data_IF_576090543558
#
_entry.id   IF_576090543558
#
_cell.length_a   1.000
_cell.length_b   1.000
_cell.length_c   1.000
_cell.angle_alpha   90.00
_cell.angle_beta   90.00
_cell.angle_gamma   90.00
#
_symmetry.space_group_name_H-M   'P 1'
#
loop_
_entity.id
_entity.type
_entity.pdbx_description
1 polymer ?
#
# COMPACT_ATOMS: atom_id res chain seq x y z
N UNK A 1 12.20 6.54 22.96
CA UNK A 1 12.94 5.03 22.60
C UNK A 1 12.49 3.75 22.56
N UNK A 2 11.80 3.36 21.58
CA UNK A 2 11.06 1.77 21.27
C UNK A 2 10.46 1.61 20.47
N UNK A 3 9.70 2.87 19.35
CA UNK A 3 8.98 2.55 18.02
C UNK A 3 9.45 2.19 17.05
N UNK A 4 10.71 2.39 16.80
CA UNK A 4 11.22 2.30 15.68
C UNK A 4 12.01 0.81 15.28
N UNK A 5 12.22 0.03 16.96
CA UNK A 5 12.50 -1.30 16.86
C UNK A 5 11.37 -2.23 16.28
N UNK A 6 9.70 -1.67 17.06
CA UNK A 6 8.43 -2.56 16.44
C UNK A 6 8.37 -2.18 15.17
N UNK A 7 8.67 -1.06 14.50
CA UNK A 7 8.50 -0.91 12.67
C UNK A 7 9.76 -1.71 12.35
N UNK A 8 10.63 -1.85 12.11
CA UNK A 8 11.34 -3.07 11.82
C UNK A 8 11.09 -4.83 12.16
N UNK A 9 10.49 -4.86 13.18
CA UNK A 9 9.95 -6.48 13.58
C UNK A 9 8.75 -6.63 12.36
N UNK A 10 7.70 -6.04 12.32
CA UNK A 10 6.16 -6.54 11.95
C UNK A 10 6.48 -5.92 10.53
N UNK A 11 7.19 -5.19 9.84
CA UNK A 11 6.97 -5.26 8.34
C UNK A 11 5.55 -4.35 8.14
N UNK A 12 5.73 -3.17 9.27
CA UNK A 12 4.50 -2.01 9.55
C UNK A 12 4.21 -1.39 8.00
N UNK A 13 5.53 -0.77 7.57
CA UNK A 13 5.72 -0.18 5.87
C UNK A 13 5.34 -1.46 4.92
N UNK A 14 5.72 -2.53 4.58
CA UNK A 14 4.44 -3.45 4.25
C UNK A 14 3.18 -3.67 4.09
N UNK A 15 2.82 -3.22 5.32
CA UNK A 15 1.29 -3.32 5.58
C UNK A 15 0.92 -2.10 5.36
N UNK A 16 1.17 -0.88 5.38
CA UNK A 16 1.12 -0.14 4.75
C UNK A 16 1.03 0.66 3.44
N UNK A 17 1.65 0.21 3.19
CA UNK A 17 1.88 0.11 1.90
C UNK A 17 0.76 -0.90 0.70
N UNK A 18 0.80 -2.15 1.19
CA UNK A 18 0.13 -3.36 0.47
C UNK A 18 -1.39 -2.98 0.62
N UNK A 19 -1.71 -2.59 1.66
CA UNK A 19 -3.07 -2.86 1.42
C UNK A 19 -3.31 -1.58 1.97
N UNK A 20 -3.11 -0.59 2.68
CA UNK A 20 -3.86 0.82 3.08
C UNK A 20 -3.60 1.94 1.83
N UNK A 21 -2.55 1.75 1.23
CA UNK A 21 -1.97 2.87 0.09
C UNK A 21 -2.37 2.34 -1.16
N UNK A 22 -2.65 0.94 -1.30
CA UNK A 22 -3.50 0.19 -2.45
C UNK A 22 -4.73 0.51 -2.57
N UNK A 23 -5.39 0.31 -1.22
CA UNK A 23 -7.02 0.07 -1.44
C UNK A 23 -7.03 2.02 -1.53
N UNK A 24 -6.54 3.18 -1.42
CA UNK A 24 -6.77 4.14 -1.81
C UNK A 24 -6.45 4.38 -2.84
N UNK A 25 -5.45 4.03 -3.64
CA UNK A 25 -5.52 4.07 -5.25
C UNK A 25 -6.76 3.52 -6.10
N UNK A 26 -6.97 2.20 -5.62
CA UNK A 26 -8.46 1.27 -5.87
C UNK A 26 -9.42 2.46 -5.88
N UNK A 27 -9.81 2.80 -4.86
CA UNK A 27 -11.03 4.05 -4.65
C UNK A 27 -10.66 5.23 -5.69
N UNK A 28 -9.94 5.34 -5.94
CA UNK A 28 -9.28 6.44 -6.75
C UNK A 28 -9.22 6.32 -8.21
N UNK A 29 -9.40 5.43 -8.59
CA UNK A 29 -9.09 4.70 -10.14
C UNK A 29 -9.77 3.78 -10.38
N UNK A 30 -10.67 2.78 -9.60
CA UNK A 30 -11.43 2.10 -9.93
C UNK A 30 -12.55 2.98 -10.86
N UNK A 31 -13.23 2.02 -11.71
CA UNK A 31 -14.56 2.51 -12.31
C UNK A 31 -15.59 2.86 -11.51
N UNK A 32 -16.43 4.12 -11.52
CA UNK A 32 -17.13 4.38 -11.01
C UNK A 32 -18.33 4.09 -10.52
N UNK A 33 -18.88 3.56 -9.78
CA UNK A 33 -19.80 2.59 -9.67
C UNK A 33 -21.15 3.37 -9.70
N UNK A 34 -22.06 2.83 -10.46
CA UNK A 34 -23.33 3.34 -10.94
C UNK A 34 -24.20 3.71 -9.52
N UNK A 35 -23.99 2.80 -8.22
CA UNK A 35 -24.52 2.71 -6.61
C UNK A 35 -23.48 2.18 -6.23
N UNK A 36 -22.66 3.58 -5.65
CA UNK A 36 -21.96 4.02 -4.45
C UNK A 36 -22.23 3.35 -3.19
N UNK A 37 -23.44 2.51 -2.69
CA UNK A 37 -24.39 2.01 -1.90
C UNK A 37 -24.11 0.43 -1.88
N UNK A 38 -24.13 -0.10 -3.21
CA UNK A 38 -23.96 -1.68 -3.74
C UNK A 38 -22.42 -1.75 -3.53
N UNK A 39 -22.11 -2.70 -2.56
CA UNK A 39 -20.84 -3.53 -2.22
C UNK A 39 -20.18 -4.33 -2.85
N UNK A 40 -21.39 -4.73 -3.78
CA UNK A 40 -20.76 -5.56 -4.60
C UNK A 40 -20.13 -5.34 -5.78
N UNK A 41 -20.47 -4.43 -6.44
CA UNK A 41 -20.44 -3.61 -7.48
C UNK A 41 -18.69 -2.91 -7.34
N UNK A 42 -18.50 -1.80 -6.22
CA UNK A 42 -17.39 -1.75 -5.47
C UNK A 42 -16.50 -2.41 -5.88
N UNK A 43 -16.58 -3.83 -4.86
CA UNK A 43 -15.66 -4.84 -4.93
C UNK A 43 -15.79 -5.23 -6.23
N UNK A 44 -16.26 -5.35 -7.05
CA UNK A 44 -16.01 -5.92 -8.43
C UNK A 44 -14.97 -5.01 -9.39
N UNK A 45 -15.52 -3.38 -9.61
CA UNK A 45 -14.77 -2.73 -9.98
C UNK A 45 -13.45 -2.28 -9.32
N UNK A 46 -12.76 -2.78 -7.81
CA UNK A 46 -12.02 -2.65 -7.19
C UNK A 46 -11.04 -4.47 -8.46
N UNK A 47 -11.72 -5.48 -8.19
CA UNK A 47 -11.42 -6.42 -8.35
C UNK A 47 -10.58 -6.61 -9.71
N UNK A 48 -11.52 -5.87 -10.71
CA UNK A 48 -11.07 -5.52 -11.93
C UNK A 48 -9.88 -4.67 -12.41
N UNK A 49 -9.53 -3.50 -12.00
CA UNK A 49 -8.71 -2.49 -11.39
C UNK A 49 -7.68 -3.61 -11.08
N UNK A 50 -7.40 -4.06 -9.56
CA UNK A 50 -6.18 -5.18 -9.18
C UNK A 50 -5.77 -6.03 -10.09
N UNK A 51 -6.52 -6.71 -11.29
CA UNK A 51 -6.44 -7.72 -12.08
C UNK A 51 -6.01 -7.02 -12.82
N UNK A 52 -5.97 -6.32 -13.60
CA UNK A 52 -5.23 -4.93 -14.83
C UNK A 52 -3.92 -4.67 -14.29
N UNK A 53 -3.56 -4.85 -13.18
CA UNK A 53 -2.69 -3.86 -12.46
C UNK A 53 -0.90 -5.38 -12.86
N UNK A 54 -0.17 -4.09 -13.65
CA UNK A 54 1.30 -4.95 -13.79
C UNK A 54 2.19 -5.29 -12.74
N UNK A 55 2.56 -6.50 -12.47
CA UNK A 55 3.65 -6.65 -11.38
C UNK A 55 4.85 -5.84 -11.38
N UNK A 56 4.95 -5.16 -9.95
CA UNK A 56 5.95 -4.03 -9.69
C UNK A 56 7.58 -4.81 -10.63
N UNK A 57 7.95 -4.12 -10.78
CA UNK A 57 9.31 -4.54 -11.65
C UNK A 57 10.49 -3.58 -10.50
N UNK A 58 11.75 -4.50 -10.23
CA UNK A 58 12.50 -4.05 -9.18
C UNK A 58 13.27 -2.61 -9.35
N UNK A 59 13.25 -2.40 -10.52
CA UNK A 59 13.67 -1.09 -11.20
C UNK A 59 12.43 -0.09 -10.40
N UNK A 60 10.94 -0.17 -10.16
CA UNK A 60 9.98 1.06 -10.09
C UNK A 60 10.09 0.64 -9.15
N UNK A 61 10.95 0.79 -8.10
CA UNK A 61 10.42 0.86 -6.34
C UNK A 61 11.62 1.40 -5.66
N UNK A 62 12.25 2.07 -5.18
CA UNK A 62 12.71 2.45 -4.30
C UNK A 62 12.55 2.12 -2.89
N UNK A 63 13.54 1.54 -2.52
CA UNK A 63 13.26 0.99 -0.42
C UNK A 63 14.42 1.43 -0.02
N UNK A 64 14.77 2.55 0.79
CA UNK A 64 15.81 3.04 1.60
C UNK A 64 15.32 2.92 2.65
N UNK A 65 15.94 2.04 3.22
CA UNK A 65 16.13 2.03 5.04
C UNK A 65 17.33 3.19 5.61
N UNK A 66 16.58 3.98 6.55
CA UNK A 66 17.79 4.88 7.34
C UNK A 66 18.49 4.48 8.68
N UNK A 67 19.36 3.94 7.98
CA UNK A 67 20.73 3.48 9.33
C UNK A 67 20.85 4.89 9.66
N UNK A 68 20.24 5.57 10.36
CA UNK A 68 20.16 7.19 11.27
C UNK A 68 20.43 7.19 12.74
N UNK A 69 20.65 6.15 13.35
CA UNK A 69 20.72 5.98 14.66
C UNK A 69 22.40 5.76 15.43
N UNK A 70 23.22 6.23 14.75
CA UNK A 70 24.69 6.31 15.84
C UNK A 70 24.69 7.12 16.54
N UNK A 71 24.45 7.69 17.29
CA UNK A 71 24.30 8.93 18.46
C UNK A 71 25.90 9.09 18.66
N UNK A 72 26.79 9.36 17.78
CA UNK A 72 28.16 10.02 18.10
C UNK A 72 27.63 11.39 18.87
N UNK A 73 27.43 11.03 20.44
CA UNK A 73 28.21 12.26 21.63
C UNK A 73 28.30 11.51 22.42
#
# INVERSE_FOLDING_TARGET
KGRVAFYNEYGVIRDVLQNHLTEVMALLTMKLPANVSNSEEVLRNKLQLLSSMLPLGKNQAVARISNSLKFDV
#
